data_IF_228814270993
#
_entry.id   IF_228814270993
#
_cell.length_a   1.000
_cell.length_b   1.000
_cell.length_c   1.000
_cell.angle_alpha   90.00
_cell.angle_beta   90.00
_cell.angle_gamma   90.00
#
_symmetry.space_group_name_H-M   'P 1'
#
loop_
_entity.id
_entity.type
_entity.pdbx_description
1 polymer ?
#
# COMPACT_ATOMS: atom_id res chain seq x y z
N UNK A 1 10.60 19.12 -12.80
CA UNK A 1 10.63 18.09 -12.32
C UNK A 1 9.96 17.41 -11.23
N UNK A 2 8.87 16.30 -10.64
CA UNK A 2 8.99 15.50 -9.59
C UNK A 2 9.48 15.14 -8.90
N UNK A 3 9.48 15.25 -7.63
CA UNK A 3 10.67 14.90 -6.88
C UNK A 3 9.60 13.67 -6.12
N UNK A 4 8.45 13.64 -6.04
CA UNK A 4 7.85 12.84 -5.14
C UNK A 4 7.66 11.87 -6.71
N UNK A 5 7.93 10.47 -6.23
CA UNK A 5 7.46 9.29 -6.98
C UNK A 5 6.53 8.03 -6.18
N UNK A 6 5.21 8.16 -6.77
CA UNK A 6 4.20 7.27 -6.13
C UNK A 6 3.84 5.76 -7.36
N UNK A 7 4.40 4.67 -6.47
CA UNK A 7 4.16 3.39 -6.78
C UNK A 7 2.91 2.75 -6.22
N UNK A 8 2.80 2.25 -7.05
CA UNK A 8 1.29 1.03 -6.51
C UNK A 8 1.71 -0.33 -6.56
N UNK A 9 1.80 -0.67 -5.90
CA UNK A 9 1.91 -2.48 -5.66
C UNK A 9 0.59 -3.23 -5.48
N UNK A 10 0.37 -3.86 -5.93
CA UNK A 10 -0.75 -5.13 -5.50
C UNK A 10 -0.43 -5.96 -4.94
N UNK A 11 -1.01 -6.32 -3.59
CA UNK A 11 -0.96 -7.30 -2.87
C UNK A 11 -1.64 -8.01 -2.80
N UNK A 12 -1.66 -9.86 -2.23
CA UNK A 12 -2.93 -10.35 -2.12
C UNK A 12 -3.43 -10.12 -0.76
N UNK A 13 -2.45 -9.88 0.34
CA UNK A 13 -2.94 -9.42 1.54
C UNK A 13 -2.18 -8.59 2.31
N UNK A 14 -3.01 -7.27 2.59
CA UNK A 14 -2.16 -6.36 3.09
C UNK A 14 -1.99 -6.50 4.82
N UNK A 15 -2.92 -7.65 5.50
CA UNK A 15 -2.20 -8.13 6.91
C UNK A 15 -0.88 -9.04 6.73
N UNK A 16 -0.66 -9.68 5.63
CA UNK A 16 0.99 -9.71 5.69
C UNK A 16 1.61 -8.79 5.14
N UNK A 17 1.38 -7.83 4.33
CA UNK A 17 2.63 -7.19 3.48
C UNK A 17 2.37 -6.02 4.37
N UNK A 18 1.79 -5.26 5.02
CA UNK A 18 2.09 -4.38 5.80
C UNK A 18 3.50 -4.36 6.48
N UNK A 19 3.39 -5.12 7.68
CA UNK A 19 4.43 -5.74 8.31
C UNK A 19 5.81 -6.17 7.32
N UNK A 20 5.66 -7.44 5.98
CA UNK A 20 6.81 -7.11 5.38
C UNK A 20 7.18 -5.94 4.57
N UNK A 21 6.93 -5.00 4.18
CA UNK A 21 6.88 -3.62 3.88
C UNK A 21 7.34 -2.59 4.91
N UNK A 22 6.93 -3.01 6.14
CA UNK A 22 7.80 -2.08 6.83
C UNK A 22 8.84 -2.11 6.98
N UNK A 23 9.27 -3.68 7.10
CA UNK A 23 10.82 -4.13 7.28
C UNK A 23 11.33 -3.57 6.02
N UNK A 24 11.19 -3.96 5.04
CA UNK A 24 11.88 -3.66 3.97
C UNK A 24 12.55 -2.35 3.39
N UNK A 25 11.16 -1.45 3.73
CA UNK A 25 11.74 0.02 3.83
C UNK A 25 12.22 0.68 4.97
N UNK A 26 12.38 0.00 6.25
CA UNK A 26 12.44 0.83 7.45
C UNK A 26 12.03 1.96 7.39
N UNK A 27 10.10 1.62 7.19
CA UNK A 27 9.56 2.86 7.30
C UNK A 27 8.07 2.24 7.98
N UNK A 28 7.26 2.92 9.02
CA UNK A 28 5.91 2.48 9.24
C UNK A 28 5.08 2.97 8.42
N UNK A 29 4.17 2.09 8.25
CA UNK A 29 2.89 2.25 7.45
C UNK A 29 2.39 3.01 8.00
N UNK A 30 2.05 4.29 7.20
CA UNK A 30 1.64 5.85 8.28
C UNK A 30 0.26 6.02 7.60
N UNK A 31 -0.26 5.40 6.93
CA UNK A 31 -2.09 5.11 6.48
C UNK A 31 -2.53 4.30 5.84
N UNK A 32 -3.71 4.12 6.47
CA UNK A 32 -4.43 3.11 5.68
C UNK A 32 -5.71 3.35 5.31
N UNK A 33 -6.26 2.72 3.52
CA UNK A 33 -7.52 3.47 3.61
C UNK A 33 -8.40 2.49 2.95
N UNK A 34 -9.94 2.73 3.16
CA UNK A 34 -10.42 1.71 2.05
C UNK A 34 -11.40 2.63 0.92
N UNK A 35 -11.12 1.84 0.15
CA UNK A 35 -12.21 2.37 -1.16
C UNK A 35 -12.61 1.45 -1.76
N UNK A 36 -14.08 1.80 -0.89
CA UNK A 36 -15.52 0.95 -1.22
C UNK A 36 -15.74 0.94 -2.90
N UNK A 37 -15.84 2.26 -3.39
CA UNK A 37 -16.13 1.98 -4.68
C UNK A 37 -15.73 0.90 -5.34
N UNK A 38 -14.31 0.69 -4.97
CA UNK A 38 -13.37 -0.33 -6.56
C UNK A 38 -13.13 -1.31 -5.47
N UNK A 39 -13.59 -1.63 -3.86
CA UNK A 39 -13.34 -2.78 -2.93
C UNK A 39 -12.16 -3.03 -3.32
N UNK A 40 -11.32 -1.95 -2.47
CA UNK A 40 -9.60 -1.87 -2.20
C UNK A 40 -8.90 -1.76 -1.45
N UNK A 41 -8.36 -1.99 -0.70
CA UNK A 41 -8.02 -1.58 0.79
C UNK A 41 -6.65 -1.03 0.29
N UNK A 42 -6.08 0.10 1.12
CA UNK A 42 -4.39 0.60 0.54
C UNK A 42 -3.85 0.76 2.10
N UNK A 43 -2.63 0.64 2.01
CA UNK A 43 -1.64 1.36 2.80
C UNK A 43 -0.57 1.98 2.32
N UNK A 44 -0.31 2.86 2.80
CA UNK A 44 1.09 3.77 2.25
C UNK A 44 1.96 3.91 3.22
N UNK A 45 3.38 3.77 2.35
CA UNK A 45 4.70 4.20 3.11
C UNK A 45 5.06 5.38 2.37
N UNK A 46 5.91 6.05 3.31
CA UNK A 46 6.54 7.03 2.60
C UNK A 46 8.42 6.98 2.74
N UNK A 47 9.36 7.24 1.52
CA UNK A 47 10.70 6.77 1.88
C UNK A 47 11.25 7.60 0.98
N UNK A 48 11.86 8.29 1.86
CA UNK A 48 12.35 9.61 1.13
C UNK A 48 11.41 10.43 0.63
N UNK A 49 11.91 10.98 -0.54
CA UNK A 49 10.55 11.62 -1.41
C UNK A 49 9.57 11.10 -2.02
N UNK A 50 9.77 9.35 -1.78
CA UNK A 50 8.76 8.51 -2.84
C UNK A 50 7.93 8.10 -1.72
N UNK A 51 6.64 7.88 -2.58
CA UNK A 51 5.31 7.54 -1.77
C UNK A 51 5.10 5.68 -2.36
N UNK A 52 5.13 4.95 -1.54
CA UNK A 52 4.38 3.85 -1.45
C UNK A 52 3.18 3.02 -1.75
N UNK A 53 2.00 2.54 -2.17
CA UNK A 53 0.93 2.80 -1.94
C UNK A 53 0.63 0.58 -1.90
N UNK A 54 0.44 0.36 -1.13
CA UNK A 54 0.08 -1.28 -1.20
C UNK A 54 -1.40 -1.48 -1.47
N UNK A 55 -2.16 -2.00 -2.50
CA UNK A 55 -3.28 -2.28 -2.90
C UNK A 55 -4.15 -3.80 -2.75
N UNK A 56 -4.49 -3.73 -2.00
CA UNK A 56 -5.40 -5.30 -1.91
C UNK A 56 -7.04 -5.75 -1.89
N UNK A 57 -7.16 -6.29 -2.79
CA UNK A 57 -8.65 -6.63 -3.04
C UNK A 57 -8.88 -6.71 -1.63
N UNK A 58 -10.81 -6.41 -1.70
CA UNK A 58 -11.59 -6.64 -0.46
C UNK A 58 -12.59 -7.67 -0.61
N UNK A 59 -12.52 -7.38 -2.24
CA UNK A 59 -13.92 -8.85 -2.77
C UNK A 59 -12.69 -10.11 -2.62
N UNK A 60 -13.50 -11.39 -2.03
CA UNK A 60 -12.80 -12.65 -1.87
C UNK A 60 -12.87 -13.57 -3.13
N UNK A 61 -13.49 -12.69 -4.37
CA UNK A 61 -13.58 -13.59 -5.25
C UNK A 61 -12.24 -12.75 -6.25
N UNK A 62 -11.98 -11.82 -5.40
CA UNK A 62 -10.73 -11.43 -5.83
C UNK A 62 -11.02 -10.75 -7.35
N UNK A 63 -9.68 -10.30 -7.80
CA UNK A 63 -9.38 -9.18 -8.93
C UNK A 63 -8.45 -10.18 -9.61
#
# INVERSE_FOLDING_TARGET
MNKIEHIGIAVKDLANSIPLFEKLLNSPCYKTEEVASEKVMTAFFKTGESKIELVASTDPAGV
#
